data_IF_672642644874
#
_entry.id   IF_672642644874
#
_cell.length_a   1.000
_cell.length_b   1.000
_cell.length_c   1.000
_cell.angle_alpha   90.00
_cell.angle_beta   90.00
_cell.angle_gamma   90.00
#
_symmetry.space_group_name_H-M   'P 1'
#
loop_
_entity.id
_entity.type
_entity.pdbx_description
1 polymer ?
#
# COMPACT_ATOMS: atom_id res chain seq x y z
N UNK A 1 -1.89 7.69 10.76
CA UNK A 1 -0.99 6.98 11.47
C UNK A 1 -0.98 5.51 10.28
N UNK A 2 -1.69 5.17 9.74
CA UNK A 2 -1.68 4.46 8.53
C UNK A 2 -1.92 5.33 7.22
N UNK A 3 -3.06 6.47 7.39
CA UNK A 3 -3.29 7.43 6.45
C UNK A 3 -1.96 8.34 5.81
N UNK A 4 -1.19 8.33 6.51
CA UNK A 4 -0.30 9.13 6.50
C UNK A 4 0.95 8.77 5.52
N UNK A 5 0.95 7.39 4.95
CA UNK A 5 1.33 7.40 3.63
C UNK A 5 0.89 6.95 2.63
N UNK A 6 -0.17 7.98 2.61
CA UNK A 6 -0.76 8.37 0.88
C UNK A 6 -0.21 9.12 0.40
N UNK A 7 0.31 10.43 0.86
CA UNK A 7 0.71 11.26 0.56
C UNK A 7 2.56 10.74 -0.04
N UNK A 8 3.01 10.34 0.75
CA UNK A 8 4.69 10.03 0.39
C UNK A 8 4.33 9.42 -0.82
N UNK A 9 3.75 8.05 -0.93
CA UNK A 9 3.57 7.22 -1.73
C UNK A 9 3.27 7.87 -2.86
N UNK A 10 2.09 8.42 -3.00
CA UNK A 10 1.48 8.99 -4.17
C UNK A 10 2.40 9.76 -4.91
N UNK A 11 3.74 10.35 -4.74
CA UNK A 11 4.85 11.33 -5.12
C UNK A 11 6.17 9.95 -5.37
N UNK A 12 5.96 8.90 -5.25
CA UNK A 12 7.00 7.88 -5.40
C UNK A 12 7.18 7.86 -7.07
N UNK A 13 8.20 7.69 -8.01
CA UNK A 13 8.16 7.53 -8.57
C UNK A 13 8.07 6.12 -9.51
N UNK A 14 6.68 5.78 -10.10
CA UNK A 14 5.91 4.46 -10.69
C UNK A 14 4.58 4.42 -9.90
N UNK A 15 4.74 4.69 -8.80
CA UNK A 15 3.25 4.78 -8.11
C UNK A 15 2.24 5.24 -9.35
N UNK A 16 1.00 4.69 -9.68
CA UNK A 16 -0.15 4.91 -10.39
C UNK A 16 -1.28 5.13 -9.99
N UNK A 17 -1.27 4.22 -8.62
CA UNK A 17 -2.37 4.68 -7.80
C UNK A 17 -1.98 4.06 -6.23
N UNK A 18 -2.42 4.62 -5.09
CA UNK A 18 -2.21 4.25 -3.81
C UNK A 18 -3.21 4.93 -3.11
N UNK A 19 -4.55 4.60 -2.92
CA UNK A 19 -5.35 4.44 -1.87
C UNK A 19 -5.70 3.68 -0.91
N UNK A 20 -6.15 4.54 -0.09
CA UNK A 20 -6.34 3.56 1.46
C UNK A 20 -7.43 3.88 1.68
N UNK A 21 -8.35 2.84 1.88
CA UNK A 21 -9.79 1.86 2.76
C UNK A 21 -9.90 1.32 4.15
N UNK A 22 -11.09 1.42 4.24
CA UNK A 22 -11.81 0.34 5.61
C UNK A 22 -12.34 -0.07 4.89
N UNK A 23 -12.89 -1.68 5.04
CA UNK A 23 -13.70 -2.52 4.62
C UNK A 23 -14.90 -1.86 4.74
N UNK A 24 -15.83 -2.57 4.00
CA UNK A 24 -17.15 -1.72 4.52
C UNK A 24 -18.35 -2.41 5.73
N UNK A 25 -17.70 -3.80 5.73
CA UNK A 25 -18.38 -4.41 6.52
C UNK A 25 -17.46 -4.35 7.87
N UNK A 26 -16.22 -4.47 7.67
CA UNK A 26 -15.81 -4.63 9.64
C UNK A 26 -14.84 -3.49 9.49
N UNK A 27 -14.93 -2.44 10.44
CA UNK A 27 -14.35 -1.32 10.19
C UNK A 27 -12.67 -1.62 11.12
N UNK A 28 -12.55 -2.98 11.48
CA UNK A 28 -10.68 -3.02 11.99
C UNK A 28 -10.38 -3.43 10.60
N UNK A 29 -10.78 -3.58 9.86
CA UNK A 29 -9.90 -4.35 8.23
C UNK A 29 -9.70 -2.94 7.79
N UNK A 30 -8.39 -2.78 7.65
CA UNK A 30 -7.76 -1.25 6.21
C UNK A 30 -7.18 -2.08 5.12
N UNK A 31 -7.37 -1.41 3.75
CA UNK A 31 -6.72 -2.19 2.60
C UNK A 31 -5.87 -0.70 2.09
N UNK A 32 -4.99 -1.13 1.66
CA UNK A 32 -4.38 -0.32 0.70
C UNK A 32 -4.33 -0.94 -0.97
N UNK A 33 -5.03 -0.08 -1.32
CA UNK A 33 -5.16 -1.17 -2.89
C UNK A 33 -4.29 0.35 -3.95
N UNK A 34 -2.98 -0.65 -4.56
CA UNK A 34 -2.09 -0.36 -5.28
C UNK A 34 -1.70 -0.87 -6.67
N UNK A 35 -1.16 0.45 -7.55
CA UNK A 35 -0.99 -0.22 -9.01
C UNK A 35 0.28 0.56 -8.84
N UNK A 36 1.27 -0.14 -9.75
CA UNK A 36 2.76 0.22 -9.98
C UNK A 36 3.01 0.02 -11.00
N UNK A 37 3.80 1.11 -11.86
CA UNK A 37 3.87 0.97 -13.04
C UNK A 37 4.92 -0.16 -13.73
N UNK A 38 5.75 -1.36 -12.19
CA UNK A 38 6.59 -2.25 -12.73
C UNK A 38 6.37 -3.14 -11.24
N UNK A 39 6.81 -4.20 -11.62
CA UNK A 39 7.43 -5.19 -9.93
C UNK A 39 8.81 -3.89 -9.48
N UNK A 40 9.28 -3.98 -10.08
CA UNK A 40 10.84 -2.93 -9.48
C UNK A 40 10.36 -1.41 -8.59
N UNK A 41 8.90 -0.98 -9.26
CA UNK A 41 8.81 0.36 -8.84
C UNK A 41 7.91 -0.21 -7.24
N UNK A 42 7.60 -1.49 -7.49
CA UNK A 42 6.81 -1.71 -5.77
C UNK A 42 7.90 -2.40 -5.35
N UNK A 43 9.19 -2.74 -5.35
CA UNK A 43 10.31 -3.59 -4.95
C UNK A 43 10.96 -2.29 -4.05
N UNK A 44 10.88 -0.71 -4.86
CA UNK A 44 11.31 0.25 -4.48
C UNK A 44 10.98 0.89 -3.32
N UNK A 45 9.33 0.92 -3.64
CA UNK A 45 8.72 1.51 -2.48
C UNK A 45 9.00 0.66 -1.11
N UNK A 46 8.85 -0.63 -1.26
CA UNK A 46 8.76 -1.53 0.45
C UNK A 46 10.22 -0.82 0.82
N UNK A 47 11.52 -0.22 0.35
CA UNK A 47 12.60 0.15 0.83
C UNK A 47 12.65 1.85 1.03
N UNK A 48 11.36 2.40 0.89
CA UNK A 48 11.10 3.64 1.06
C UNK A 48 11.27 4.17 3.07
N UNK A 49 12.38 5.59 3.03
CA UNK A 49 12.37 5.62 4.49
C UNK A 49 11.00 5.86 5.21
N UNK A 50 10.14 6.02 4.91
CA UNK A 50 8.90 6.65 5.33
C UNK A 50 8.31 5.58 5.79
N UNK A 51 8.38 4.28 5.49
CA UNK A 51 7.60 3.17 5.51
C UNK A 51 8.39 2.28 7.04
N UNK A 52 9.26 2.72 6.91
CA UNK A 52 10.03 1.99 8.11
C UNK A 52 9.34 2.36 9.52
N UNK A 53 8.96 3.59 9.76
CA UNK A 53 8.42 3.54 11.03
C UNK A 53 7.02 2.71 11.15
N UNK A 54 6.18 2.77 10.00
CA UNK A 54 4.99 1.41 10.26
C UNK A 54 5.19 0.39 10.11
N UNK A 55 5.91 -0.27 9.35
CA UNK A 55 6.88 -1.68 9.62
C UNK A 55 7.49 -2.40 10.47
N UNK A 56 7.63 -1.61 11.07
CA UNK A 56 8.79 -1.60 12.30
C UNK A 56 7.44 -1.61 14.20
N UNK A 57 6.12 -0.98 13.77
CA UNK A 57 5.34 -1.23 14.55
C UNK A 57 3.81 -2.18 13.50
N UNK A 58 4.07 -2.95 12.70
CA UNK A 58 3.05 -3.61 12.39
C UNK A 58 2.57 -5.03 13.41
N UNK A 59 3.19 -5.89 13.94
CA UNK A 59 3.07 -6.82 15.03
C UNK A 59 2.21 -6.10 16.35
N UNK A 60 2.81 -5.02 16.64
CA UNK A 60 1.88 -4.30 17.60
C UNK A 60 0.63 -3.96 16.90
N UNK A 61 0.31 -3.12 16.16
CA UNK A 61 -0.86 -2.78 15.24
C UNK A 61 -1.88 -4.03 15.03
N UNK A 62 -1.59 -5.05 14.26
CA UNK A 62 -2.23 -6.07 13.49
C UNK A 62 -2.58 -7.18 14.73
N UNK A 63 -3.56 -7.59 14.33
CA UNK A 63 -4.20 -8.74 15.33
C UNK A 63 -3.84 -9.97 14.47
N UNK A 64 -3.32 -9.81 13.65
CA UNK A 64 -3.05 -11.18 11.98
C UNK A 64 -1.68 -10.73 11.44
N UNK A 65 -0.80 -11.73 11.12
CA UNK A 65 0.70 -11.35 9.32
C UNK A 65 -0.34 -10.54 8.72
N UNK A 66 0.21 -9.31 8.34
CA UNK A 66 -0.10 -8.54 7.32
C UNK A 66 -0.75 -9.68 6.12
N UNK A 67 -1.72 -9.40 5.06
CA UNK A 67 -1.87 -10.19 3.80
C UNK A 67 -1.68 -8.98 2.85
N UNK A 68 -0.92 -9.50 2.06
CA UNK A 68 -0.53 -8.79 0.81
C UNK A 68 -0.71 -10.06 -0.62
N UNK A 69 -1.61 -9.11 -1.79
CA UNK A 69 -2.37 -10.45 -2.76
C UNK A 69 -1.47 -9.39 -3.57
N UNK A 70 -0.91 -9.91 -4.58
CA UNK A 70 -0.59 -9.56 -5.68
C UNK A 70 -1.24 -10.17 -6.75
N UNK A 71 -1.96 -8.79 -7.95
CA UNK A 71 -2.63 -8.74 -8.75
C UNK A 71 -2.59 -8.26 -9.98
N UNK A 72 -2.69 -8.81 -11.31
CA UNK A 72 -2.94 -8.58 -12.32
C UNK A 72 -4.17 -7.56 -13.06
N UNK A 73 -3.71 -6.28 -13.41
CA UNK A 73 -4.58 -5.63 -13.88
C UNK A 73 -4.87 -6.55 -15.35
N UNK A 74 -6.18 -6.84 -15.76
CA UNK A 74 -6.08 -7.36 -17.14
C UNK A 74 -6.88 -5.89 -17.94
N UNK A 75 -7.28 -4.48 -17.34
CA UNK A 75 -8.03 -3.59 -18.00
C UNK A 75 -6.82 -3.23 -18.47
N UNK A 76 -7.21 -2.03 -19.18
CA UNK A 76 -6.22 -1.25 -20.18
C UNK A 76 -5.86 -0.20 -18.80
N UNK A 77 -4.83 0.61 -18.93
CA UNK A 77 -4.53 1.32 -18.09
C UNK A 77 -5.52 2.49 -18.25
N UNK A 78 -5.70 3.37 -17.03
CA UNK A 78 -6.14 4.40 -17.38
C UNK A 78 -5.70 5.54 -17.53
N UNK A 79 -5.85 6.66 -18.58
CA UNK A 79 -5.09 7.87 -19.40
C UNK A 79 -4.91 8.34 -17.98
#
# INVERSE_FOLDING_TARGET
>A
MLEAQVVPTRAEPGCINYDFHVDADDQCVFVFYENWISQAALDAHMEMPHLRPLIAQLDRLLSKPIEIRYLRMISERRS
#
